data_IF_572728240202
#
_entry.id   IF_572728240202
#
_cell.length_a   1.000
_cell.length_b   1.000
_cell.length_c   1.000
_cell.angle_alpha   90.00
_cell.angle_beta   90.00
_cell.angle_gamma   90.00
#
_symmetry.space_group_name_H-M   'P 1'
#
loop_
_entity.id
_entity.type
_entity.pdbx_description
1 polymer ?
#
# COMPACT_ATOMS: atom_id res chain seq x y z
N UNK A 1 22.28 25.43 -6.45
CA UNK A 1 21.60 24.65 -7.44
C UNK A 1 20.75 23.69 -6.78
N UNK A 2 19.49 23.97 -7.53
CA UNK A 2 18.79 23.66 -7.85
C UNK A 2 18.89 21.64 -7.96
N UNK A 3 18.52 20.79 -6.64
CA UNK A 3 18.75 19.56 -7.05
C UNK A 3 17.17 19.34 -7.80
N UNK A 4 17.02 19.20 -9.00
CA UNK A 4 16.05 18.60 -9.66
C UNK A 4 15.30 17.32 -8.73
N UNK A 5 14.24 17.46 -8.23
CA UNK A 5 13.92 16.79 -7.67
C UNK A 5 13.68 15.29 -8.40
N UNK A 6 14.08 14.32 -8.03
CA UNK A 6 13.81 12.67 -8.68
C UNK A 6 12.69 12.26 -8.43
N UNK A 7 11.79 13.02 -7.62
CA UNK A 7 10.47 12.92 -7.01
C UNK A 7 9.62 13.32 -8.37
N UNK A 8 8.65 12.49 -9.31
CA UNK A 8 7.56 13.20 -9.89
C UNK A 8 6.01 13.51 -9.83
N UNK A 9 6.37 12.45 -8.27
CA UNK A 9 4.94 12.44 -7.49
C UNK A 9 4.83 13.19 -6.47
N UNK A 10 4.19 13.48 -5.59
CA UNK A 10 4.45 13.65 -3.99
C UNK A 10 3.55 12.38 -3.67
N UNK A 11 2.89 11.77 -3.50
CA UNK A 11 2.02 11.18 -3.22
C UNK A 11 1.81 9.58 -3.62
N UNK A 12 2.37 8.39 -3.79
CA UNK A 12 1.60 7.20 -4.05
C UNK A 12 0.29 6.70 -3.40
N UNK A 13 -0.93 6.35 -3.58
CA UNK A 13 -1.74 5.71 -3.01
C UNK A 13 -2.29 4.31 -3.18
N UNK A 14 -1.97 3.57 -2.17
CA UNK A 14 -1.90 1.99 -2.13
C UNK A 14 -3.35 1.64 -1.50
N UNK A 15 -4.02 1.32 -1.70
CA UNK A 15 -5.58 0.82 -1.72
C UNK A 15 -5.77 -0.55 -2.58
N UNK A 16 -6.66 -1.06 -1.52
CA UNK A 16 -7.96 -1.68 -2.06
C UNK A 16 -9.12 -1.62 -2.56
N UNK A 17 -9.58 -1.57 -3.56
CA UNK A 17 -10.54 -0.52 -4.42
C UNK A 17 -12.02 -1.16 -3.76
N UNK A 18 -12.15 -1.95 -3.33
CA UNK A 18 -13.47 -2.75 -3.32
C UNK A 18 -13.64 -2.36 -1.48
N UNK A 19 -12.82 -2.37 -0.86
CA UNK A 19 -12.72 -1.62 0.58
C UNK A 19 -13.29 -0.16 0.97
N UNK A 20 -12.62 0.46 0.07
CA UNK A 20 -12.38 1.74 0.67
C UNK A 20 -12.31 2.75 -0.56
N UNK A 21 -12.90 2.56 -2.20
CA UNK A 21 -12.89 3.42 -2.77
C UNK A 21 -13.86 4.77 -2.87
N UNK A 22 -15.08 4.33 -2.31
CA UNK A 22 -16.27 5.39 -2.62
C UNK A 22 -16.30 6.03 -0.93
N UNK A 23 -14.93 5.60 -0.35
CA UNK A 23 -14.82 6.74 1.18
C UNK A 23 -14.01 6.95 1.05
N UNK A 24 -12.87 6.66 2.02
CA UNK A 24 -11.85 6.87 2.51
C UNK A 24 -10.63 7.60 1.40
N UNK A 25 -10.51 7.00 0.51
CA UNK A 25 -9.79 6.89 -0.77
C UNK A 25 -9.87 8.19 -1.62
N UNK A 26 -11.29 8.51 -2.13
CA UNK A 26 -11.89 9.38 -3.04
C UNK A 26 -11.63 10.72 -1.92
N UNK A 27 -12.01 10.73 -0.73
CA UNK A 27 -11.88 11.97 0.05
C UNK A 27 -10.51 12.71 0.19
N UNK A 28 -9.79 11.35 0.29
CA UNK A 28 -8.25 11.33 0.93
C UNK A 28 -7.42 12.52 -0.38
N UNK A 29 -7.93 11.44 -1.66
CA UNK A 29 -7.48 12.03 -2.79
C UNK A 29 -7.94 13.62 -3.31
N UNK A 30 -8.79 13.69 -2.96
CA UNK A 30 -9.68 15.00 -3.59
C UNK A 30 -8.58 15.96 -2.04
N UNK A 31 -8.95 15.67 -1.40
CA UNK A 31 -8.26 16.31 -0.62
C UNK A 31 -7.05 17.30 -1.15
N UNK A 32 -6.18 16.12 -0.93
CA UNK A 32 -4.57 16.52 -1.17
C UNK A 32 -4.26 17.33 -2.16
N UNK A 33 -5.14 16.75 -3.45
CA UNK A 33 -5.23 17.45 -4.73
C UNK A 33 -5.86 18.76 -4.61
N UNK A 34 -6.53 19.13 -3.85
CA UNK A 34 -7.25 20.28 -3.53
C UNK A 34 -5.98 21.59 -2.87
N UNK A 35 -4.96 20.57 -2.30
CA UNK A 35 -3.83 21.59 -1.68
C UNK A 35 -2.54 21.22 -2.89
N UNK A 36 -2.78 21.30 -4.01
CA UNK A 36 -1.80 20.92 -5.02
C UNK A 36 -1.07 19.90 -4.87
N UNK A 37 -0.86 18.76 -4.02
CA UNK A 37 -0.06 17.69 -3.88
C UNK A 37 -0.49 16.77 -4.91
N UNK A 38 0.80 16.77 -5.57
CA UNK A 38 0.37 15.54 -7.30
C UNK A 38 0.38 13.85 -6.34
N UNK A 39 -1.28 13.47 -7.00
CA UNK A 39 -0.93 12.12 -5.93
C UNK A 39 -1.17 10.89 -7.43
N UNK A 40 -1.02 10.02 -6.93
CA UNK A 40 -0.73 8.73 -8.00
C UNK A 40 -2.01 7.44 -7.65
N UNK A 41 -2.64 7.26 -8.52
CA UNK A 41 -3.95 6.23 -7.78
C UNK A 41 -3.93 5.40 -8.51
N UNK A 42 -3.83 3.96 -8.68
CA UNK A 42 -4.29 3.11 -9.44
C UNK A 42 -5.49 2.52 -9.33
N UNK A 43 -6.48 2.97 -10.42
CA UNK A 43 -7.71 2.12 -10.53
C UNK A 43 -8.12 0.85 -11.04
N UNK A 44 -6.79 0.60 -11.58
CA UNK A 44 -6.56 -0.85 -12.72
C UNK A 44 -5.35 -1.81 -11.97
N UNK A 45 -6.74 -3.09 -11.30
CA UNK A 45 -5.97 -3.96 -10.53
C UNK A 45 -6.08 -5.42 -11.19
N UNK A 46 -4.84 -5.71 -11.71
CA UNK A 46 -4.95 -7.04 -11.73
C UNK A 46 -4.59 -8.05 -10.90
N UNK A 47 -4.84 -9.27 -11.09
CA UNK A 47 -5.38 -10.41 -10.13
C UNK A 47 -4.57 -11.60 -10.34
N UNK A 48 -4.54 -12.77 -9.33
CA UNK A 48 -3.60 -13.53 -9.92
C UNK A 48 -2.34 -13.83 -9.42
N UNK A 49 -1.52 -12.79 -8.86
CA UNK A 49 -0.43 -12.51 -8.26
C UNK A 49 0.30 -12.14 -9.45
N UNK A 50 -0.04 -11.40 -10.69
CA UNK A 50 1.09 -11.41 -11.84
C UNK A 50 1.64 -9.75 -10.66
N UNK A 51 2.73 -9.98 -11.68
CA UNK A 51 3.37 -9.09 -11.35
C UNK A 51 2.93 -7.09 -11.94
N UNK A 52 3.25 -6.38 -10.60
CA UNK A 52 2.85 -5.31 -11.14
C UNK A 52 3.42 -4.25 -12.30
N UNK A 53 2.43 -3.96 -13.55
CA UNK A 53 2.91 -3.14 -14.32
C UNK A 53 4.17 -2.01 -14.15
N UNK A 54 5.07 -2.65 -15.29
CA UNK A 54 6.23 -1.52 -15.39
C UNK A 54 5.83 -0.02 -14.97
N UNK A 55 5.14 0.58 -15.34
CA UNK A 55 4.00 1.84 -15.21
C UNK A 55 4.15 1.92 -14.10
N UNK A 56 3.49 1.21 -12.70
CA UNK A 56 2.86 1.71 -11.66
C UNK A 56 4.02 1.02 -10.88
N UNK A 57 5.18 0.25 -11.16
CA UNK A 57 6.07 0.27 -10.13
C UNK A 57 6.93 1.14 -10.04
N UNK A 58 7.21 2.07 -11.63
CA UNK A 58 7.73 3.37 -11.95
C UNK A 58 7.18 4.17 -11.74
N UNK A 59 5.80 4.40 -10.93
CA UNK A 59 5.15 5.50 -10.35
C UNK A 59 6.09 5.64 -8.76
N UNK A 60 5.81 4.25 -8.16
CA UNK A 60 6.02 3.85 -6.65
C UNK A 60 7.70 4.50 -6.38
N UNK A 61 8.84 4.19 -7.86
CA UNK A 61 10.10 4.85 -7.70
C UNK A 61 10.03 6.41 -7.47
N UNK A 62 9.08 6.88 -8.26
CA UNK A 62 9.01 8.31 -8.71
C UNK A 62 8.19 8.74 -7.35
N UNK A 63 7.65 8.34 -6.17
CA UNK A 63 6.74 8.85 -5.41
C UNK A 63 7.85 9.09 -4.34
N UNK A 64 7.32 10.36 -3.85
CA UNK A 64 8.25 10.90 -2.53
C UNK A 64 7.47 10.04 -1.15
N UNK A 65 6.13 10.33 -1.38
CA UNK A 65 5.56 9.40 -0.40
C UNK A 65 4.48 8.40 -0.89
N UNK A 66 4.63 7.29 0.22
CA UNK A 66 3.32 6.32 -0.07
C UNK A 66 2.12 6.42 1.44
N UNK A 67 1.01 6.28 1.25
CA UNK A 67 0.19 6.13 1.76
C UNK A 67 -0.46 4.47 1.76
N UNK A 68 -0.40 4.11 2.41
CA UNK A 68 -1.16 2.55 2.66
C UNK A 68 -2.24 2.27 3.21
N UNK A 69 -3.43 2.58 2.59
CA UNK A 69 -4.31 2.13 3.43
C UNK A 69 -4.67 0.58 3.35
N UNK A 70 -4.68 0.22 4.59
CA UNK A 70 -5.11 -0.84 4.91
C UNK A 70 -6.36 -1.28 5.55
N UNK A 71 -7.05 -1.91 4.81
CA UNK A 71 -8.20 -1.87 4.81
C UNK A 71 -8.49 -3.65 5.33
N UNK A 72 -9.42 -4.23 5.39
CA UNK A 72 -9.55 -5.58 6.36
C UNK A 72 -9.23 -6.69 5.51
N UNK A 73 -9.57 -6.23 4.24
CA UNK A 73 -9.19 -7.14 3.00
C UNK A 73 -7.95 -6.59 1.85
N UNK A 74 -7.09 -5.86 2.52
CA UNK A 74 -6.21 -5.20 1.82
C UNK A 74 -5.51 -6.80 1.23
N UNK A 75 -4.93 -7.32 2.35
CA UNK A 75 -3.62 -8.79 2.19
C UNK A 75 -4.51 -9.65 0.97
N UNK A 76 -5.85 -9.47 1.08
CA UNK A 76 -6.70 -10.85 -0.28
C UNK A 76 -5.96 -10.53 -1.22
N UNK A 77 -5.42 -9.25 -2.15
CA UNK A 77 -5.18 -8.31 -3.46
C UNK A 77 -3.72 -8.75 -3.22
N UNK A 78 -3.40 -9.66 -3.94
CA UNK A 78 -2.29 -10.08 -4.23
C UNK A 78 -1.47 -8.94 -5.00
N UNK A 79 -2.07 -8.36 -6.35
CA UNK A 79 -1.64 -6.70 -6.35
C UNK A 79 -1.34 -5.47 -5.07
N UNK A 80 -2.38 -5.90 -4.45
CA UNK A 80 -1.67 -4.88 -3.35
C UNK A 80 -0.47 -5.18 -2.76
N UNK A 81 -0.54 -6.35 -2.11
CA UNK A 81 1.00 -6.64 -1.85
C UNK A 81 2.08 -6.50 -2.41
N UNK A 82 1.79 -7.16 -3.80
CA UNK A 82 2.90 -6.33 -4.62
C UNK A 82 3.62 -5.18 -4.25
N UNK A 83 2.64 -4.00 -4.63
CA UNK A 83 2.31 -2.67 -4.55
C UNK A 83 3.27 -2.46 -2.95
N UNK A 84 2.78 -3.30 -2.06
CA UNK A 84 3.37 -2.72 -0.40
C UNK A 84 4.83 -3.21 -0.72
N UNK A 85 4.91 -4.79 -1.15
CA UNK A 85 6.63 -5.05 -1.40
C UNK A 85 7.62 -4.16 -2.22
N UNK A 86 7.23 -3.51 -3.17
CA UNK A 86 7.75 -2.25 -3.55
C UNK A 86 7.87 -1.16 -2.68
N UNK A 87 6.88 -0.70 -2.41
CA UNK A 87 7.03 0.26 -1.41
C UNK A 87 8.13 0.30 -0.52
N UNK A 88 8.14 -0.77 0.35
CA UNK A 88 9.08 -0.85 1.17
C UNK A 88 10.42 -0.93 0.73
N UNK A 89 10.70 -1.41 -0.36
CA UNK A 89 11.87 -1.51 -0.92
C UNK A 89 12.25 0.00 -1.05
N UNK A 90 11.04 0.55 -1.79
CA UNK A 90 12.01 1.94 -1.69
C UNK A 90 12.09 2.65 -0.42
N UNK A 91 11.38 2.45 0.46
CA UNK A 91 11.79 2.71 1.72
C UNK A 91 12.99 2.92 2.20
N UNK A 92 13.40 1.64 2.22
CA UNK A 92 14.79 0.93 2.42
C UNK A 92 15.60 1.62 1.43
N UNK A 93 15.98 1.69 0.34
CA UNK A 93 16.77 2.01 -0.16
C UNK A 93 16.84 3.48 -0.89
N UNK A 94 16.01 4.13 -0.71
CA UNK A 94 15.38 5.66 -1.72
C UNK A 94 14.79 6.43 -0.36
N UNK A 95 14.62 5.43 0.33
CA UNK A 95 14.50 7.13 1.72
C UNK A 95 12.40 7.21 1.40
N UNK A 96 12.12 6.75 0.77
CA UNK A 96 10.55 6.61 0.68
C UNK A 96 9.92 6.70 1.75
N UNK A 97 9.29 8.01 2.22
CA UNK A 97 8.61 8.01 3.20
C UNK A 97 6.90 7.31 3.62
N UNK A 98 6.76 6.41 4.51
CA UNK A 98 5.65 5.78 3.98
C UNK A 98 4.48 5.92 5.72
N UNK A 99 3.39 6.14 5.35
CA UNK A 99 2.22 6.55 5.99
C UNK A 99 1.31 5.35 5.55
N UNK A 100 0.80 4.59 6.92
CA UNK A 100 0.56 3.58 6.79
C UNK A 100 -0.93 4.67 7.25
N UNK A 101 -2.50 3.96 7.26
CA UNK A 101 -3.67 4.20 7.65
C UNK A 101 -4.13 2.66 8.12
N UNK A 102 -4.84 2.77 9.34
CA UNK A 102 -5.24 1.27 9.52
C UNK A 102 -6.77 1.34 9.71
N UNK A 103 -7.07 1.19 8.33
CA UNK A 103 -8.80 1.70 8.38
C UNK A 103 -9.51 0.43 8.52
N UNK A 104 -9.93 0.30 9.60
CA UNK A 104 -11.22 -0.70 10.36
C UNK A 104 -10.46 -1.65 10.42
N UNK A 105 -8.98 -1.72 10.97
CA UNK A 105 -8.39 -2.91 11.43
C UNK A 105 -7.35 -2.25 12.23
N UNK A 106 -7.16 -3.30 12.87
CA UNK A 106 -6.26 -2.86 14.26
C UNK A 106 -4.78 -2.84 13.79
N UNK A 107 -3.58 -2.30 14.21
CA UNK A 107 -2.06 -2.81 13.70
C UNK A 107 -1.91 -3.70 14.19
N UNK A 108 -2.24 -4.53 15.51
CA UNK A 108 -1.73 -5.59 16.00
C UNK A 108 -1.96 -6.72 14.98
N UNK A 109 -3.19 -6.43 14.20
CA UNK A 109 -3.94 -7.89 13.71
C UNK A 109 -2.70 -7.73 12.31
N UNK A 110 -2.19 -7.08 11.86
CA UNK A 110 -1.51 -6.59 11.12
C UNK A 110 0.32 -6.75 11.15
N UNK A 111 -0.06 -6.60 11.95
CA UNK A 111 1.77 -7.16 12.53
C UNK A 111 2.13 -8.44 13.17
N UNK A 112 0.85 -8.90 13.31
CA UNK A 112 0.94 -10.43 14.25
C UNK A 112 0.43 -11.06 13.25
N UNK A 113 -0.21 -10.70 11.99
CA UNK A 113 -0.62 -11.39 10.90
C UNK A 113 -1.99 -12.55 11.46
N UNK A 114 -2.74 -11.70 12.11
CA UNK A 114 -4.21 -12.64 12.70
C UNK A 114 -5.01 -11.97 11.44
N UNK A 115 -6.56 -12.59 12.08
CA UNK A 115 -7.79 -11.90 11.22
C UNK A 115 -7.73 -12.79 9.60
N UNK A 116 -8.33 -11.37 9.23
CA UNK A 116 -8.03 -11.61 7.91
C UNK A 116 -6.91 -11.71 7.05
N UNK A 117 -5.78 -10.71 7.41
CA UNK A 117 -4.48 -11.11 6.95
C UNK A 117 -3.72 -12.70 7.41
N UNK A 118 -4.34 -13.12 8.30
CA UNK A 118 -3.73 -14.95 8.43
C UNK A 118 -4.20 -14.83 7.32
N UNK A 119 -5.94 -15.68 7.31
CA UNK A 119 -6.38 -16.27 6.04
C UNK A 119 -6.41 -15.73 5.16
N UNK A 120 -5.99 -14.57 4.25
CA UNK A 120 -5.39 -14.19 2.79
C UNK A 120 -3.88 -14.73 2.87
N UNK A 121 -3.13 -14.80 3.36
CA UNK A 121 -1.78 -15.23 3.44
C UNK A 121 -1.41 -16.55 3.27
N UNK A 122 -2.00 -17.55 3.90
CA UNK A 122 -2.92 -18.93 4.21
C UNK A 122 -3.30 -19.30 2.68
N UNK A 123 -4.04 -18.53 1.55
CA UNK A 123 -4.47 -19.21 0.87
C UNK A 123 -3.63 -18.36 -0.60
N UNK A 124 -2.92 -16.87 -0.47
CA UNK A 124 -1.77 -17.03 -1.32
C UNK A 124 -0.58 -18.39 -1.00
N UNK A 125 -0.20 -18.83 0.01
CA UNK A 125 0.65 -19.64 0.17
C UNK A 125 0.34 -21.26 -0.89
N UNK A 126 -1.23 -21.42 -1.32
CA UNK A 126 -1.45 -22.44 -2.16
C UNK A 126 -1.08 -22.21 -3.40
N UNK A 127 -0.94 -20.86 -4.09
CA UNK A 127 -0.64 -20.39 -5.22
C UNK A 127 0.30 -19.94 -5.72
N UNK A 128 0.96 -19.05 -4.34
CA UNK A 128 1.97 -18.63 -4.68
C UNK A 128 3.33 -18.46 -3.71
N UNK A 129 3.67 -19.57 -3.14
CA UNK A 129 4.42 -19.71 -1.96
C UNK A 129 5.62 -18.96 -2.07
N UNK A 130 6.01 -19.22 -2.91
CA UNK A 130 7.58 -18.06 -3.33
C UNK A 130 7.08 -16.70 -2.73
N UNK A 131 5.98 -16.19 -3.07
CA UNK A 131 6.30 -15.01 -2.92
C UNK A 131 5.73 -14.35 -1.04
N UNK A 132 4.86 -15.79 -0.78
CA UNK A 132 4.29 -15.21 0.83
C UNK A 132 5.47 -14.52 1.74
N UNK A 133 6.60 -15.24 1.39
CA UNK A 133 7.73 -14.76 2.77
C UNK A 133 7.77 -13.00 2.65
N UNK A 134 7.70 -12.54 1.36
CA UNK A 134 8.38 -11.47 0.92
C UNK A 134 7.04 -10.76 1.68
N UNK A 135 6.13 -11.31 1.46
CA UNK A 135 4.56 -10.43 1.46
C UNK A 135 4.22 -10.44 2.81
N UNK A 136 4.56 -10.86 3.73
CA UNK A 136 4.18 -11.34 5.38
C UNK A 136 5.48 -10.24 5.75
N UNK A 137 6.64 -10.16 5.00
CA UNK A 137 7.69 -9.48 5.57
C UNK A 137 7.28 -7.80 5.60
N UNK A 138 6.91 -7.48 4.45
CA UNK A 138 6.37 -6.43 4.15
C UNK A 138 5.10 -5.74 4.97
N UNK A 139 3.90 -6.69 5.46
CA UNK A 139 3.35 -6.56 6.20
C UNK A 139 3.50 -6.50 7.39
N UNK A 140 4.34 -6.71 7.97
CA UNK A 140 5.26 -6.80 9.18
C UNK A 140 5.77 -5.19 9.11
N UNK A 141 6.69 -5.21 8.33
CA UNK A 141 7.47 -3.62 8.43
C UNK A 141 6.72 -2.58 8.16
N UNK A 142 5.14 -2.73 7.41
CA UNK A 142 5.01 -1.32 7.38
C UNK A 142 4.09 -1.04 9.07
N UNK A 143 3.28 -2.58 9.67
CA UNK A 143 2.66 -2.23 10.77
C UNK A 143 3.11 -1.90 11.87
N UNK A 144 5.03 -1.84 11.55
CA UNK A 144 5.73 -1.30 12.65
C UNK A 144 5.93 0.24 12.69
N UNK A 145 5.47 0.90 11.55
CA UNK A 145 5.44 2.49 11.19
C UNK A 145 4.44 2.89 11.96
N UNK A 146 4.25 4.05 12.80
CA UNK A 146 3.54 4.70 13.49
C UNK A 146 2.59 5.47 12.03
N UNK A 147 1.09 5.36 12.11
CA UNK A 147 0.14 5.66 11.19
C UNK A 147 -1.02 6.03 12.11
N UNK A 148 -2.19 6.66 11.32
CA UNK A 148 -3.80 6.72 11.72
C UNK A 148 -4.20 5.48 11.98
N UNK A 149 -4.94 5.72 12.58
CA UNK A 149 -6.12 4.19 12.83
C UNK A 149 -7.90 5.15 12.77
N UNK A 150 -8.46 4.37 11.72
CA UNK A 150 -9.39 5.19 11.34
C UNK A 150 -10.60 4.00 11.37
N UNK A 151 -12.03 4.58 12.38
CA UNK A 151 -12.72 4.11 12.38
C UNK A 151 -13.62 4.10 11.76
N UNK A 152 -14.66 3.77 10.73
CA UNK A 152 -15.89 3.79 10.27
C UNK A 152 -16.94 3.00 10.93
N UNK A 153 -17.41 4.58 11.33
CA UNK A 153 -18.94 3.69 12.33
C UNK A 153 -20.08 3.57 11.70
#
# INVERSE_FOLDING_TARGET
MASTSQWKYDVFLSFRGEDTRNTLVDFLNYALQRRGIDTFKDDEKLEGGKIIKPELSKAIDESRFAVVILSENYASSTWCLEELAKIIDCKKEKGMTVLPIFYNVYPSDVRKLTGTFAKALDEHEKLFKEKVGRWRDSLNHVADIVGYHVKNR
#
